data_IF_474632348543
#
_entry.id   IF_474632348543
#
_cell.length_a   1.000
_cell.length_b   1.000
_cell.length_c   1.000
_cell.angle_alpha   90.00
_cell.angle_beta   90.00
_cell.angle_gamma   90.00
#
_symmetry.space_group_name_H-M   'P 1'
#
loop_
_entity.id
_entity.type
_entity.pdbx_description
1 polymer ?
#
# COMPACT_ATOMS: atom_id res chain seq x y z
N UNK A 1 22.42 -3.96 -21.46
CA UNK A 1 21.20 -2.80 -20.58
C UNK A 1 19.86 -3.84 -20.79
N UNK A 2 19.80 -4.74 -22.02
CA UNK A 2 18.62 -4.83 -22.42
C UNK A 2 18.08 -6.43 -21.54
N UNK A 3 19.33 -7.51 -21.23
CA UNK A 3 18.95 -8.40 -20.05
C UNK A 3 18.19 -7.81 -18.25
N UNK A 4 18.88 -6.89 -18.29
CA UNK A 4 18.35 -6.40 -16.96
C UNK A 4 16.95 -6.05 -16.86
N UNK A 5 16.62 -5.49 -17.49
CA UNK A 5 15.10 -4.79 -18.07
C UNK A 5 14.22 -6.34 -17.90
N UNK A 6 14.42 -7.04 -18.33
CA UNK A 6 14.08 -8.04 -18.92
C UNK A 6 13.67 -9.20 -17.62
N UNK A 7 14.69 -9.27 -16.75
CA UNK A 7 14.48 -9.93 -15.42
C UNK A 7 13.61 -8.99 -14.17
N UNK A 8 13.93 -7.01 -14.63
CA UNK A 8 12.92 -6.66 -13.39
C UNK A 8 11.44 -6.38 -13.58
N UNK A 9 11.03 -7.12 -14.79
CA UNK A 9 9.48 -7.29 -15.59
C UNK A 9 9.29 -8.44 -15.68
N UNK A 10 9.71 -9.09 -14.85
CA UNK A 10 8.88 -10.68 -15.11
C UNK A 10 7.41 -10.84 -14.13
N UNK A 11 6.64 -11.55 -14.87
CA UNK A 11 5.49 -11.90 -14.15
C UNK A 11 5.58 -11.93 -12.72
N UNK A 12 6.44 -12.51 -11.92
CA UNK A 12 7.03 -12.41 -10.16
C UNK A 12 7.11 -11.08 -9.85
N UNK A 13 7.67 -10.46 -11.11
CA UNK A 13 7.94 -8.90 -10.41
C UNK A 13 6.59 -8.15 -9.61
N UNK A 14 5.40 -8.48 -10.23
CA UNK A 14 4.35 -7.90 -9.65
C UNK A 14 4.33 -8.93 -7.99
N UNK A 15 3.98 -9.60 -8.14
CA UNK A 15 4.13 -10.44 -6.58
C UNK A 15 5.01 -10.03 -5.42
N UNK A 16 6.31 -9.92 -6.05
CA UNK A 16 6.93 -8.90 -4.96
C UNK A 16 6.94 -7.40 -5.05
N UNK A 17 6.14 -6.55 -5.84
CA UNK A 17 5.96 -5.31 -6.15
C UNK A 17 5.20 -5.36 -5.22
N UNK A 18 3.97 -6.18 -5.10
CA UNK A 18 2.51 -5.98 -3.88
C UNK A 18 2.91 -6.65 -3.19
N UNK A 19 4.05 -7.68 -2.61
CA UNK A 19 4.13 -7.68 -1.01
C UNK A 19 4.55 -6.93 -0.78
N UNK A 20 5.96 -6.12 -0.75
CA UNK A 20 6.49 -5.26 -0.21
C UNK A 20 5.17 -4.40 -0.03
N UNK A 21 4.90 -3.34 -1.01
CA UNK A 21 4.18 -2.10 -0.64
C UNK A 21 2.84 -2.82 0.06
N UNK A 22 2.33 -4.24 0.17
CA UNK A 22 1.14 -4.37 1.14
C UNK A 22 2.00 -4.40 2.56
N UNK A 23 2.74 -4.94 2.90
CA UNK A 23 3.48 -5.02 3.90
C UNK A 23 3.91 -3.54 4.45
N UNK A 24 4.18 -2.38 3.71
CA UNK A 24 4.88 -1.14 3.93
C UNK A 24 3.17 -0.43 4.38
N UNK A 25 2.27 -0.81 3.45
CA UNK A 25 1.10 -0.40 3.89
C UNK A 25 0.21 -0.66 5.47
N UNK A 26 0.52 -2.59 5.54
CA UNK A 26 -0.18 -2.79 6.95
C UNK A 26 0.92 -2.67 8.29
N UNK A 27 1.89 -1.96 7.96
CA UNK A 27 2.93 -1.32 9.22
C UNK A 27 2.30 -0.32 9.44
N UNK A 28 2.50 1.18 8.24
CA UNK A 28 2.56 2.40 8.33
C UNK A 28 1.04 2.45 8.60
N UNK A 29 -0.29 1.66 8.46
CA UNK A 29 -1.55 1.74 8.80
C UNK A 29 -1.58 1.37 10.24
N UNK A 30 -1.31 0.52 11.20
CA UNK A 30 -0.98 0.11 12.31
C UNK A 30 -0.22 0.96 13.22
N UNK A 31 0.49 1.60 12.82
CA UNK A 31 1.66 2.43 13.30
C UNK A 31 0.89 3.84 13.52
N UNK A 32 -0.09 4.25 12.27
CA UNK A 32 -0.55 5.83 12.50
C UNK A 32 -1.94 5.22 13.35
N UNK A 33 -2.36 4.11 13.17
CA UNK A 33 -3.42 4.03 14.30
C UNK A 33 -3.60 3.81 15.49
N UNK A 34 -2.22 3.19 15.61
CA UNK A 34 -1.71 3.13 17.27
C UNK A 34 -1.42 4.18 17.95
N UNK A 35 -0.37 4.99 17.44
CA UNK A 35 -0.25 6.12 17.52
C UNK A 35 -1.18 7.66 18.01
N UNK A 36 -1.81 7.42 16.97
CA UNK A 36 -3.18 8.16 17.20
C UNK A 36 -3.85 7.53 18.40
N UNK A 37 -4.14 6.40 18.49
CA UNK A 37 -4.80 5.41 19.83
C UNK A 37 -4.22 6.46 20.75
N UNK A 38 -2.80 5.58 21.02
CA UNK A 38 -2.13 5.70 22.39
C UNK A 38 -1.84 7.70 22.87
N UNK A 39 -2.10 8.62 21.78
CA UNK A 39 -2.25 9.75 22.46
C UNK A 39 -3.60 10.50 22.14
N UNK A 40 -4.31 10.12 21.72
CA UNK A 40 -6.10 10.08 22.24
C UNK A 40 -6.23 9.66 23.47
N UNK A 41 -5.24 8.70 24.40
CA UNK A 41 -5.68 7.99 25.76
C UNK A 41 -4.51 9.05 26.51
N UNK A 42 -3.86 9.68 26.22
CA UNK A 42 -2.59 10.51 26.85
C UNK A 42 -3.24 11.46 27.21
N UNK A 43 -3.87 12.51 26.35
CA UNK A 43 -3.89 13.63 26.50
C UNK A 43 -5.88 13.82 26.71
N UNK A 44 -6.98 12.52 26.59
CA UNK A 44 -8.36 12.75 26.62
C UNK A 44 -8.80 13.94 25.86
N UNK A 45 -8.41 14.36 25.10
CA UNK A 45 -9.11 15.84 24.17
C UNK A 45 -8.61 15.47 22.75
N UNK A 46 -9.39 15.82 21.96
CA UNK A 46 -8.71 15.37 20.54
C UNK A 46 -8.19 16.84 19.78
N UNK A 47 -6.59 16.67 19.52
CA UNK A 47 -5.38 17.47 18.90
C UNK A 47 -5.20 17.06 18.02
N UNK A 48 -4.49 18.08 17.10
CA UNK A 48 -4.31 18.25 16.05
C UNK A 48 -3.49 17.04 14.93
N UNK A 49 -2.81 15.50 16.08
CA UNK A 49 -2.97 14.41 15.58
C UNK A 49 -3.80 14.02 14.88
N UNK A 50 -4.95 14.07 15.38
CA UNK A 50 -6.24 13.60 14.87
C UNK A 50 -6.35 13.26 13.44
N UNK A 51 -5.69 14.61 13.01
CA UNK A 51 -5.94 15.11 11.34
C UNK A 51 -5.37 14.02 10.25
N UNK A 52 -4.32 13.31 11.49
CA UNK A 52 -3.71 11.99 10.59
C UNK A 52 -4.99 11.02 10.10
N UNK A 53 -5.76 10.94 10.37
CA UNK A 53 -7.06 10.03 10.12
C UNK A 53 -7.83 10.57 8.86
N UNK A 54 -7.58 11.87 8.22
CA UNK A 54 -7.59 12.34 7.05
C UNK A 54 -7.09 11.71 6.12
N UNK A 55 -6.28 11.59 6.16
CA UNK A 55 -5.46 10.51 5.07
C UNK A 55 -5.99 9.54 5.17
N UNK A 56 -6.62 8.50 5.72
CA UNK A 56 -7.34 7.63 5.37
C UNK A 56 -8.85 7.70 4.12
N UNK A 57 -9.00 8.80 4.16
CA UNK A 57 -10.17 9.61 3.06
C UNK A 57 -9.41 10.03 1.73
N UNK A 58 -8.38 9.35 1.74
CA UNK A 58 -7.34 9.65 0.40
C UNK A 58 -8.22 9.20 -0.89
N UNK A 59 -8.99 8.05 -0.76
CA UNK A 59 -9.73 7.58 -1.84
C UNK A 59 -10.46 8.34 -2.42
N UNK A 60 -11.09 9.33 -1.44
CA UNK A 60 -12.41 10.22 -1.87
C UNK A 60 -11.90 10.97 -3.30
N UNK A 61 -10.53 11.39 -3.34
CA UNK A 61 -9.34 11.94 -4.15
C UNK A 61 -9.67 11.10 -5.52
N UNK A 62 -9.83 9.94 -5.70
CA UNK A 62 -10.70 9.56 -6.78
C UNK A 62 -11.55 9.50 -7.25
N UNK A 63 -12.50 9.83 -6.36
CA UNK A 63 -14.12 10.41 -7.16
C UNK A 63 -14.12 11.49 -7.86
N UNK A 64 -13.15 12.56 -7.44
CA UNK A 64 -12.94 13.72 -8.64
C UNK A 64 -12.18 13.18 -10.08
N UNK A 65 -11.16 12.39 -10.09
CA UNK A 65 -9.96 11.99 -10.99
C UNK A 65 -10.56 10.45 -11.60
N UNK A 66 -12.44 9.90 -11.54
CA UNK A 66 -12.51 8.65 -11.81
C UNK A 66 -12.07 8.43 -13.43
N UNK A 67 -11.65 9.67 -14.27
CA UNK A 67 -11.57 8.90 -16.10
C UNK A 67 -10.14 8.61 -16.31
N UNK A 68 -8.78 9.15 -15.97
CA UNK A 68 -7.82 8.88 -15.89
C UNK A 68 -6.40 9.14 -15.25
N UNK A 69 -6.17 8.23 -14.41
CA UNK A 69 -5.07 8.43 -13.42
C UNK A 69 -4.17 8.10 -14.30
N UNK A 70 -2.98 9.25 -14.81
CA UNK A 70 -1.89 9.42 -15.19
C UNK A 70 -0.59 8.59 -14.71
N UNK A 71 0.01 7.69 -15.69
CA UNK A 71 1.34 7.00 -15.31
C UNK A 71 1.99 7.62 -14.28
N UNK A 72 2.31 9.09 -14.19
CA UNK A 72 3.49 9.53 -13.60
C UNK A 72 2.90 9.54 -11.72
N UNK A 73 1.08 9.67 -12.06
CA UNK A 73 0.48 9.60 -10.65
C UNK A 73 1.03 8.43 -9.92
N UNK A 74 0.70 6.91 -10.69
CA UNK A 74 0.82 6.10 -10.16
C UNK A 74 2.44 5.74 -9.83
N UNK A 75 3.44 6.05 -10.49
CA UNK A 75 4.48 6.19 -10.12
C UNK A 75 5.11 7.16 -8.43
N UNK A 76 4.37 8.49 -8.57
CA UNK A 76 4.85 9.61 -7.73
C UNK A 76 3.83 8.53 -6.22
N UNK A 77 2.47 8.38 -6.70
CA UNK A 77 1.79 7.70 -5.36
C UNK A 77 2.75 6.64 -4.56
N UNK A 78 3.23 5.61 -5.38
CA UNK A 78 3.99 4.43 -5.29
C UNK A 78 5.40 4.56 -4.50
N UNK A 79 6.08 5.53 -4.88
CA UNK A 79 7.04 6.03 -4.39
C UNK A 79 6.76 6.53 -3.17
N UNK A 80 5.97 7.34 -2.84
CA UNK A 80 5.56 8.46 -1.67
C UNK A 80 5.37 7.11 -0.92
N UNK A 81 4.55 6.24 -1.03
CA UNK A 81 4.67 4.65 -0.11
C UNK A 81 5.36 4.40 0.41
N UNK A 82 6.75 3.99 -0.52
CA UNK A 82 8.12 3.95 0.03
C UNK A 82 8.76 4.81 0.30
N UNK A 83 8.92 5.88 0.09
CA UNK A 83 9.53 7.16 0.62
C UNK A 83 9.25 7.52 2.21
N UNK A 84 7.81 7.40 2.14
CA UNK A 84 7.46 7.71 3.77
C UNK A 84 7.51 7.03 4.90
N UNK A 85 7.28 5.24 3.88
CA UNK A 85 7.76 4.61 5.33
C UNK A 85 9.12 4.78 5.61
N UNK A 86 9.71 4.82 4.71
CA UNK A 86 11.37 4.67 5.10
C UNK A 86 11.74 5.93 6.10
N UNK A 87 11.56 7.09 6.15
CA UNK A 87 11.61 8.46 6.41
C UNK A 87 10.85 8.37 7.73
N UNK A 88 9.73 7.76 7.89
CA UNK A 88 8.88 7.81 8.96
C UNK A 88 9.42 7.43 10.27
N UNK A 89 10.46 6.46 10.25
CA UNK A 89 11.19 6.16 11.88
C UNK A 89 11.90 6.65 11.90
N UNK A 90 12.70 7.57 10.85
CA UNK A 90 13.55 8.60 11.46
C UNK A 90 13.23 10.17 12.03
N UNK A 91 11.73 10.03 12.00
CA UNK A 91 11.39 11.81 12.39
C UNK A 91 10.87 11.13 13.61
N UNK A 92 10.22 12.76 14.04
CA UNK A 92 9.99 12.82 15.75
C UNK A 92 8.43 13.64 15.92
N UNK A 93 7.83 14.14 16.52
CA UNK A 93 6.66 14.40 16.64
C UNK A 93 5.37 14.32 15.66
N UNK A 94 4.93 15.25 15.17
CA UNK A 94 3.60 15.96 14.00
C UNK A 94 4.28 15.08 12.80
N UNK A 95 5.59 14.95 12.41
CA UNK A 95 5.96 14.67 10.92
C UNK A 95 6.06 13.07 11.02
N UNK A 96 5.71 12.34 12.12
CA UNK A 96 5.63 10.61 11.86
C UNK A 96 4.28 10.67 12.13
N UNK A 97 3.30 10.86 12.37
CA UNK A 97 1.85 11.13 11.78
C UNK A 97 1.41 11.45 10.14
N UNK A 98 2.14 12.21 9.77
CA UNK A 98 2.01 12.93 8.75
C UNK A 98 3.00 11.66 7.01
N UNK A 99 4.38 11.17 7.61
CA UNK A 99 5.03 10.42 6.85
C UNK A 99 3.91 8.81 6.95
N UNK A 100 3.57 8.84 8.24
CA UNK A 100 2.86 7.61 8.28
C UNK A 100 1.18 7.82 7.10
N UNK A 101 0.64 8.16 7.45
CA UNK A 101 -0.79 8.89 7.22
C UNK A 101 -0.58 9.18 5.69
N UNK A 102 0.66 9.43 4.73
CA UNK A 102 0.91 10.12 3.39
C UNK A 102 1.28 8.78 2.55
N UNK A 103 1.62 7.51 3.86
CA UNK A 103 1.98 6.48 3.42
C UNK A 103 0.55 5.56 2.55
N UNK A 104 -0.05 5.66 3.66
CA UNK A 104 -1.16 5.27 3.54
C UNK A 104 -2.37 5.61 2.88
N UNK A 105 -2.41 6.99 2.62
CA UNK A 105 -3.23 7.91 1.67
C UNK A 105 -2.59 7.41 0.06
N UNK A 106 -0.97 7.44 -0.12
CA UNK A 106 -0.81 6.74 -1.32
C UNK A 106 -1.22 5.70 -1.56
N UNK A 107 -1.18 4.38 -0.70
CA UNK A 107 -1.49 3.07 -1.02
C UNK A 107 -2.97 2.78 -1.46
N UNK A 108 -3.68 3.94 -0.55
CA UNK A 108 -5.44 3.53 -1.03
C UNK A 108 -5.84 4.24 -2.39
N UNK A 109 -4.75 5.11 -3.01
CA UNK A 109 -4.86 5.70 -4.24
C UNK A 109 -4.64 4.82 -5.18
N UNK A 110 -3.23 4.15 -5.13
CA UNK A 110 -2.15 3.86 -5.80
C UNK A 110 -2.63 1.98 -5.81
N UNK A 111 -3.33 1.36 -5.48
CA UNK A 111 -3.79 0.39 -5.23
C UNK A 111 -5.21 0.22 -6.46
N UNK A 112 -5.92 0.52 -5.92
CA UNK A 112 -7.43 0.64 -7.24
C UNK A 112 -6.80 0.99 -8.74
N UNK A 113 -6.23 2.46 -8.42
CA UNK A 113 -5.19 2.78 -9.94
C UNK A 113 -4.64 1.42 -10.51
N UNK A 114 -4.02 0.73 -9.61
CA UNK A 114 -2.78 -0.38 -10.30
C UNK A 114 -3.54 -0.94 -10.75
N UNK A 115 -5.09 -1.70 -10.20
CA UNK A 115 -5.82 -2.75 -10.53
C UNK A 115 -6.18 -2.54 -12.21
N UNK A 116 -7.27 -1.79 -11.93
CA UNK A 116 -7.67 -0.67 -13.02
C UNK A 116 -6.68 -0.77 -14.31
N UNK A 117 -5.49 -0.72 -14.01
CA UNK A 117 -4.97 -0.49 -15.15
C UNK A 117 -4.51 -2.56 -15.55
N UNK A 118 -4.41 -3.00 -14.83
CA UNK A 118 -4.10 -4.48 -14.82
C UNK A 118 -5.12 -5.31 -15.73
N UNK A 119 -6.14 -4.54 -15.79
CA UNK A 119 -7.70 -5.14 -16.26
C UNK A 119 -7.56 -6.71 -17.34
N UNK A 120 -6.95 -6.22 -18.22
CA UNK A 120 -6.55 -7.44 -19.59
C UNK A 120 -5.37 -8.72 -19.08
N UNK A 121 -5.73 -8.92 -17.90
CA UNK A 121 -5.25 -10.21 -17.42
C UNK A 121 -5.74 -10.87 -16.24
N UNK A 122 -7.05 -10.55 -16.09
CA UNK A 122 -8.11 -10.81 -14.80
C UNK A 122 -7.61 -12.30 -13.70
N UNK A 123 -7.60 -13.28 -14.94
CA UNK A 123 -7.22 -14.81 -14.11
C UNK A 123 -6.26 -14.64 -13.63
N UNK A 124 -5.13 -14.29 -13.57
CA UNK A 124 -3.67 -14.10 -12.60
C UNK A 124 -3.87 -13.21 -11.72
N UNK A 125 -4.44 -12.27 -12.00
CA UNK A 125 -4.20 -10.93 -11.00
C UNK A 125 -4.77 -11.51 -9.28
N UNK A 126 -5.91 -12.23 -9.97
CA UNK A 126 -6.37 -12.27 -8.30
C UNK A 126 -5.73 -13.10 -7.16
N UNK A 127 -4.69 -14.07 -7.96
CA UNK A 127 -4.28 -15.07 -7.42
C UNK A 127 -2.89 -14.31 -7.36
N UNK A 128 -2.28 -13.78 -7.47
CA UNK A 128 -0.89 -13.29 -7.38
C UNK A 128 -1.30 -11.84 -6.21
N UNK A 129 -1.75 -11.57 -6.28
CA UNK A 129 -2.63 -10.16 -5.17
C UNK A 129 -2.72 -11.40 -3.67
N UNK A 130 -3.56 -12.44 -3.65
CA UNK A 130 -3.54 -13.59 -2.74
C UNK A 130 -2.14 -14.10 -1.90
N UNK A 131 -1.46 -14.46 -3.15
CA UNK A 131 -0.12 -14.79 -2.73
C UNK A 131 0.78 -13.17 -2.36
N UNK A 132 0.80 -12.46 -2.43
CA UNK A 132 1.56 -11.14 -2.42
C UNK A 132 0.77 -10.47 -1.01
N UNK A 133 -0.47 -10.71 -0.76
CA UNK A 133 -1.14 -10.49 0.74
C UNK A 133 -0.89 -11.26 1.35
N UNK A 134 -0.61 -12.71 1.21
CA UNK A 134 0.17 -13.51 1.99
C UNK A 134 1.24 -13.27 2.63
N UNK A 135 2.56 -13.62 1.77
CA UNK A 135 3.68 -12.89 2.08
C UNK A 135 3.78 -11.75 2.77
N UNK A 136 3.09 -10.58 2.55
CA UNK A 136 3.05 -9.65 3.07
C UNK A 136 2.58 -9.80 4.93
N UNK A 137 1.64 -10.45 4.68
CA UNK A 137 1.30 -10.32 6.24
C UNK A 137 2.09 -11.41 7.07
N UNK A 138 2.96 -12.70 6.38
CA UNK A 138 3.61 -13.69 6.96
C UNK A 138 4.96 -12.72 7.17
N UNK A 139 5.45 -11.70 6.26
CA UNK A 139 6.45 -11.03 6.75
C UNK A 139 6.57 -10.05 8.16
N UNK A 140 5.00 -9.51 8.09
CA UNK A 140 4.88 -8.71 8.94
C UNK A 140 4.73 -9.47 10.35
N UNK A 141 4.50 -10.37 10.25
CA UNK A 141 4.56 -11.21 11.60
C UNK A 141 5.60 -11.61 11.89
N UNK A 142 6.65 -12.61 11.04
CA UNK A 142 8.03 -12.28 10.76
C UNK A 142 8.59 -11.29 11.87
N UNK A 143 8.74 -10.11 11.07
CA UNK A 143 9.42 -8.79 11.38
C UNK A 143 8.93 -8.54 13.16
N UNK A 144 7.88 -8.31 13.58
CA UNK A 144 6.95 -8.24 14.78
C UNK A 144 7.75 -9.45 15.48
N UNK A 145 7.62 -10.25 15.64
CA UNK A 145 8.05 -11.70 16.20
C UNK A 145 9.32 -11.44 16.28
N UNK A 146 10.36 -11.04 15.77
CA UNK A 146 12.14 -11.13 15.67
C UNK A 146 12.11 -9.95 17.06
N UNK A 147 11.33 -9.11 17.16
CA UNK A 147 11.71 -8.22 17.56
C UNK A 147 10.51 -7.23 18.88
N UNK A 148 10.12 -8.74 19.38
CA UNK A 148 9.11 -8.21 20.77
C UNK A 148 8.04 -7.72 20.13
N UNK A 149 7.29 -7.88 19.22
CA UNK A 149 6.27 -6.67 19.03
C UNK A 149 6.70 -5.86 18.18
N UNK A 150 7.56 -5.26 17.97
CA UNK A 150 7.90 -3.40 17.31
C UNK A 150 8.40 -4.39 15.84
N UNK A 151 7.96 -3.82 15.59
CA UNK A 151 8.80 -4.20 13.63
C UNK A 151 10.05 -3.84 13.80
N UNK A 152 11.15 -4.86 13.58
CA UNK A 152 12.75 -4.97 13.64
C UNK A 152 12.89 -4.14 12.36
N UNK A 153 12.16 -3.80 10.88
CA UNK A 153 12.53 -3.33 9.69
C UNK A 153 12.45 -1.35 10.74
N UNK A 154 12.13 -1.28 11.31
CA UNK A 154 11.84 0.43 11.60
C UNK A 154 12.97 0.41 12.65
N UNK A 155 13.76 -0.48 13.62
CA UNK A 155 14.12 0.22 14.31
C UNK A 155 16.09 -0.28 14.21
N UNK A 156 16.92 0.96 14.42
CA UNK A 156 18.29 1.13 14.64
C UNK A 156 18.63 0.58 13.68
N UNK A 157 20.05 0.01 13.36
CA UNK A 157 20.78 -1.00 12.16
C UNK A 157 19.85 -1.93 11.71
N UNK A 158 18.74 -2.38 12.00
CA UNK A 158 17.65 -3.07 11.07
C UNK A 158 17.20 -2.73 10.11
N UNK A 159 16.67 -1.18 10.49
CA UNK A 159 16.31 -0.40 8.88
C UNK A 159 17.17 -0.89 7.51
N UNK A 160 18.20 -1.48 7.65
CA UNK A 160 18.60 -1.47 6.15
C UNK A 160 17.76 -2.67 5.57
N UNK A 161 16.84 -3.34 5.84
CA UNK A 161 16.03 -4.32 5.96
C UNK A 161 14.90 -3.47 5.22
N UNK A 162 14.67 -2.60 5.87
CA UNK A 162 13.17 -1.30 5.20
C UNK A 162 14.11 -0.88 3.61
N UNK A 163 15.06 -0.33 3.83
CA UNK A 163 15.59 0.02 2.41
C UNK A 163 15.78 -0.51 1.56
N UNK A 164 16.47 -1.96 2.19
CA UNK A 164 16.95 -2.63 0.49
C UNK A 164 15.20 -3.26 0.00
N UNK A 165 14.67 -3.37 0.85
CA UNK A 165 13.03 -3.75 0.45
C UNK A 165 12.60 -2.58 -0.51
N UNK A 166 12.84 -1.49 0.26
CA UNK A 166 12.43 -0.14 -0.93
C UNK A 166 13.19 0.53 -2.43
N UNK A 167 14.16 -0.40 -2.08
CA UNK A 167 14.95 -0.08 -3.51
C UNK A 167 14.75 -1.08 -4.35
N UNK A 168 14.42 -2.15 -3.58
CA UNK A 168 13.85 -3.45 -4.53
C UNK A 168 12.39 -2.94 -5.31
N UNK A 169 11.70 -2.26 -4.74
CA UNK A 169 10.23 -1.95 -4.91
C UNK A 169 9.90 -1.00 -6.00
N UNK A 170 11.17 0.41 -5.69
CA UNK A 170 11.08 1.23 -6.44
C UNK A 170 11.58 0.97 -7.59
N UNK A 171 13.04 0.10 -8.01
CA UNK A 171 13.52 -0.57 -9.07
C UNK A 171 12.33 -1.21 -10.16
N UNK A 172 11.49 -1.95 -9.37
CA UNK A 172 10.56 -3.03 -9.78
C UNK A 172 9.47 -1.45 -10.35
N UNK A 173 9.01 -0.72 -9.82
CA UNK A 173 8.06 0.50 -10.02
C UNK A 173 8.61 1.28 -11.10
N UNK A 174 9.54 1.58 -11.21
CA UNK A 174 10.53 2.70 -12.68
C UNK A 174 9.92 1.39 -13.41
N UNK A 175 10.44 0.25 -13.10
CA UNK A 175 10.61 -0.35 -14.46
C UNK A 175 9.09 -0.96 -14.66
N UNK A 176 8.05 -0.76 -14.50
CA UNK A 176 6.52 -1.05 -14.61
C UNK A 176 6.13 0.28 -15.30
N UNK A 177 6.60 1.22 -15.32
CA UNK A 177 6.35 2.94 -15.40
C UNK A 177 6.64 2.94 -16.98
N UNK A 178 8.07 2.35 -16.92
CA UNK A 178 8.99 2.71 -18.43
C UNK A 178 8.48 1.66 -19.46
N UNK A 179 7.69 0.34 -19.34
CA UNK A 179 6.50 -0.51 -19.59
C UNK A 179 5.29 0.00 -19.98
N UNK A 180 4.58 0.60 -18.90
CA UNK A 180 3.27 1.35 -19.17
C UNK A 180 3.45 2.09 -20.12
N UNK A 181 4.24 3.29 -20.04
CA UNK A 181 4.19 4.01 -20.46
C UNK A 181 4.83 3.80 -22.31
N UNK A 182 5.62 3.16 -22.96
CA UNK A 182 5.70 2.61 -23.89
C UNK A 182 4.01 1.44 -24.46
N UNK A 183 3.60 0.72 -23.77
CA UNK A 183 2.41 0.54 -23.47
C UNK A 183 0.87 1.56 -24.02
N UNK A 184 1.24 2.32 -23.79
CA UNK A 184 -0.40 3.80 -23.75
C UNK A 184 0.37 4.22 -25.49
N UNK A 185 1.16 4.16 -26.16
CA UNK A 185 1.01 4.59 -27.68
C UNK A 185 0.76 3.72 -28.64
N UNK A 186 0.68 2.59 -28.02
CA UNK A 186 0.16 1.27 -28.78
C UNK A 186 -1.25 1.22 -28.62
N UNK A 187 -2.20 1.50 -27.30
CA UNK A 187 -3.18 1.06 -27.20
C UNK A 187 -4.21 1.93 -27.17
N UNK A 188 -3.89 3.48 -27.67
CA UNK A 188 -4.80 4.34 -28.39
C UNK A 188 -5.27 4.28 -29.23
N UNK A 189 -4.94 3.18 -29.93
CA UNK A 189 -5.55 2.81 -31.21
C UNK A 189 -6.08 1.63 -30.78
N UNK A 190 -6.55 1.17 -29.77
CA UNK A 190 -7.29 -0.43 -29.77
C UNK A 190 -8.22 -0.09 -28.78
N UNK A 191 -9.73 0.76 -28.74
CA UNK A 191 -10.70 0.91 -28.13
C UNK A 191 -11.25 -0.38 -27.83
N UNK A 192 -11.23 -0.78 -26.78
CA UNK A 192 -12.68 -1.76 -26.44
C UNK A 192 -13.37 -1.27 -25.76
N UNK A 193 -14.98 -2.16 -25.99
CA UNK A 193 -15.81 -1.26 -24.85
C UNK A 193 -15.80 -1.42 -23.78
N UNK A 194 -15.81 -0.72 -22.68
CA UNK A 194 -16.18 -0.79 -21.28
C UNK A 194 -17.55 -1.49 -21.29
N UNK A 195 -17.45 -3.07 -20.80
CA UNK A 195 -18.61 -3.68 -20.29
C UNK A 195 -19.26 -2.87 -18.77
N UNK A 196 -20.33 -2.37 -18.64
CA UNK A 196 -20.72 -1.65 -17.72
C UNK A 196 -20.93 -2.66 -16.23
N UNK A 197 -20.21 -2.64 -15.75
CA UNK A 197 -20.15 -3.10 -14.31
C UNK A 197 -21.49 -2.65 -13.56
N UNK A 198 -22.21 -3.84 -12.77
CA UNK A 198 -23.53 -3.41 -12.04
C UNK A 198 -23.17 -3.09 -10.68
N UNK A 199 -23.21 -1.55 -10.53
CA UNK A 199 -23.07 -0.97 -8.58
C UNK A 199 -22.92 -2.44 -7.61
N UNK A 200 -24.09 -3.26 -7.69
CA UNK A 200 -24.12 -4.19 -6.55
C UNK A 200 -22.64 -5.30 -6.86
N UNK A 201 -22.79 -5.58 -7.84
CA UNK A 201 -20.85 -6.55 -8.06
C UNK A 201 -19.56 -5.60 -7.72
N UNK A 202 -19.74 -4.39 -7.95
CA UNK A 202 -18.66 -3.42 -7.54
C UNK A 202 -19.03 -3.21 -5.70
N UNK A 203 -20.02 -3.21 -5.03
CA UNK A 203 -19.90 -2.58 -3.67
C UNK A 203 -19.77 -3.96 -3.52
N UNK A 204 -20.16 -5.05 -3.84
CA UNK A 204 -19.85 -6.63 -3.03
C UNK A 204 -18.43 -7.20 -2.62
N UNK A 205 -17.57 -6.95 -4.41
CA UNK A 205 -16.54 -7.10 -4.30
C UNK A 205 -15.77 -6.07 -3.82
N UNK A 206 -15.78 -4.54 -3.26
CA UNK A 206 -15.36 -3.60 -2.91
C UNK A 206 -15.71 -3.98 -0.54
N UNK A 207 -16.44 -4.40 -0.56
CA UNK A 207 -17.02 -5.23 1.03
C UNK A 207 -16.06 -6.35 1.16
N UNK A 208 -15.56 -7.30 0.18
CA UNK A 208 -14.87 -8.25 0.53
C UNK A 208 -13.55 -7.74 0.67
N UNK A 209 -13.49 -7.37 -0.40
CA UNK A 209 -11.64 -6.42 -0.49
C UNK A 209 -11.72 -6.20 0.87
N UNK A 210 -12.25 -5.14 1.45
CA UNK A 210 -12.28 -4.03 2.61
C UNK A 210 -12.50 -5.33 3.74
N UNK A 211 -13.21 -6.70 4.24
CA UNK A 211 -13.25 -7.31 4.85
C UNK A 211 -12.05 -8.13 4.96
N UNK A 212 -11.37 -8.24 4.01
CA UNK A 212 -9.70 -9.43 3.63
C UNK A 212 -9.17 -8.52 5.07
N UNK A 213 -8.83 -7.00 4.21
CA UNK A 213 -8.12 -5.88 5.12
C UNK A 213 -8.38 -6.38 6.76
N UNK A 214 -9.80 -5.95 6.84
CA UNK A 214 -10.22 -5.54 8.18
C UNK A 214 -9.85 -6.91 8.93
N UNK A 215 -10.13 -8.13 8.99
CA UNK A 215 -9.78 -9.23 9.31
C UNK A 215 -8.51 -9.32 9.71
N UNK A 216 -7.51 -9.10 8.93
CA UNK A 216 -5.49 -9.04 8.65
C UNK A 216 -5.55 -7.91 9.87
N UNK A 217 -6.28 -7.05 9.84
CA UNK A 217 -5.52 -5.86 10.60
C UNK A 217 -5.81 -5.78 12.27
N UNK A 218 -7.01 -6.95 12.39
CA UNK A 218 -7.68 -7.09 13.64
C UNK A 218 -7.46 -7.85 14.43
N UNK A 219 -7.40 -9.08 13.40
CA UNK A 219 -6.53 -10.31 13.95
C UNK A 219 -5.06 -10.58 14.35
N UNK A 220 -4.29 -10.00 13.20
CA UNK A 220 -2.62 -10.02 13.34
C UNK A 220 -1.71 -8.38 13.62
N UNK A 221 -2.55 -7.54 13.51
CA UNK A 221 -1.78 -6.24 13.51
C UNK A 221 -2.17 -5.67 14.14
N UNK A 222 -3.23 -5.17 15.16
CA UNK A 222 -3.59 -4.26 16.32
C UNK A 222 -4.69 -5.36 17.25
N UNK A 223 -4.46 -6.42 17.83
CA UNK A 223 -4.42 -7.12 18.85
C UNK A 223 -4.75 -6.20 20.23
N UNK A 224 -4.13 -5.38 20.52
CA UNK A 224 -4.60 -4.20 21.71
C UNK A 224 -5.63 -3.56 21.22
N UNK A 225 -5.98 -3.03 20.29
CA UNK A 225 -6.65 -2.20 20.02
C UNK A 225 -8.24 -2.92 20.32
N UNK A 226 -8.21 -4.17 19.80
CA UNK A 226 -9.41 -4.93 20.25
C UNK A 226 -9.55 -4.67 22.01
N UNK A 227 -8.70 -5.71 22.20
CA UNK A 227 -8.16 -5.50 23.38
C UNK A 227 -8.60 -4.37 24.82
N UNK A 228 -8.48 -3.54 23.90
CA UNK A 228 -8.71 -2.06 24.91
C UNK A 228 -10.49 -1.81 24.64
N UNK A 229 -10.68 -2.46 23.28
CA UNK A 229 -12.26 -1.84 23.02
C UNK A 229 -13.66 -2.95 23.16
N UNK A 230 -13.21 -4.13 23.94
CA UNK A 230 -13.93 -4.80 24.61
C UNK A 230 -13.66 -5.41 25.82
#
# INVERSE_FOLDING_TARGET
MSSFKKYLVSDYSIIVLFSILLLFFIQTLSDLVERIYAYALLNLEPDENILGLVFLLAPLVLLFFWKKIPDIVLLISGELIIVSRLIGPLTSGLWVYIFAGLSVASFLVFFPAMIIRMKNKEHKIGFDLGISLAIAVSLSILFRAANATIDISQYGWYQIIGWVLGIIASLILIGLYLKFSKQLVEEVAAKGEDTKSSFWKILGLSMGIFSIFITIWFTFMSPTVIARWT
#
